data_IF_683715494643
#
_entry.id   IF_683715494643
#
_cell.length_a   1.000
_cell.length_b   1.000
_cell.length_c   1.000
_cell.angle_alpha   90.00
_cell.angle_beta   90.00
_cell.angle_gamma   90.00
#
_symmetry.space_group_name_H-M   'P 1'
#
loop_
_entity.id
_entity.type
_entity.pdbx_description
1 polymer ?
#
# COMPACT_ATOMS: atom_id res chain seq x y z
N UNK A 1 -27.94 -0.72 -12.82
CA UNK A 1 -26.72 0.17 -11.66
C UNK A 1 -27.45 -0.02 -10.65
N UNK A 2 -28.10 -0.59 -9.90
CA UNK A 2 -28.30 -1.03 -8.37
C UNK A 2 -27.71 -1.86 -7.92
N UNK A 3 -26.68 -2.86 -8.62
CA UNK A 3 -25.69 -3.42 -8.13
C UNK A 3 -24.24 -3.08 -8.25
N UNK A 4 -24.50 -2.43 -9.46
CA UNK A 4 -22.81 -1.37 -8.60
C UNK A 4 -22.78 -0.78 -7.88
N UNK A 5 -24.01 0.11 -7.77
CA UNK A 5 -23.97 1.17 -6.24
C UNK A 5 -23.53 -0.01 -4.61
N UNK A 6 -24.68 -1.09 -4.44
CA UNK A 6 -24.45 -2.17 -3.50
C UNK A 6 -23.03 -2.40 -3.54
N UNK A 7 -22.38 -2.95 -4.74
CA UNK A 7 -20.74 -3.12 -4.49
C UNK A 7 -19.87 -2.30 -4.18
N UNK A 8 -20.21 -0.80 -4.31
CA UNK A 8 -19.17 0.28 -3.78
C UNK A 8 -19.46 0.74 -2.11
N UNK A 9 -20.79 0.57 -1.97
CA UNK A 9 -21.33 0.59 -0.44
C UNK A 9 -20.47 -0.58 0.65
N UNK A 10 -20.55 -2.01 0.13
CA UNK A 10 -20.15 -2.81 0.67
C UNK A 10 -18.47 -2.92 1.26
N UNK A 11 -17.92 -2.12 -0.11
CA UNK A 11 -16.44 -2.52 -0.25
C UNK A 11 -15.48 -0.97 0.67
N UNK A 12 -16.83 0.29 0.74
CA UNK A 12 -16.95 1.06 1.34
C UNK A 12 -16.64 0.72 3.01
N UNK A 13 -17.91 -0.05 3.19
CA UNK A 13 -17.89 -0.46 4.82
C UNK A 13 -16.76 -1.28 5.50
N UNK A 14 -16.03 -2.46 4.27
CA UNK A 14 -15.01 -3.03 4.56
C UNK A 14 -13.66 -2.24 4.83
N UNK A 15 -13.78 -1.12 3.99
CA UNK A 15 -12.48 -0.13 4.42
C UNK A 15 -12.66 0.52 5.72
N UNK A 16 -13.94 0.72 6.06
CA UNK A 16 -14.25 1.70 7.29
C UNK A 16 -14.11 0.39 8.56
N UNK A 17 -14.19 -0.45 8.37
CA UNK A 17 -13.96 -1.81 9.65
C UNK A 17 -12.41 -1.84 9.65
N UNK A 18 -11.78 -2.34 8.78
CA UNK A 18 -10.05 -1.99 8.71
C UNK A 18 -9.62 -1.04 8.78
N UNK A 19 -10.42 0.25 8.41
CA UNK A 19 -9.62 1.07 8.97
C UNK A 19 -9.48 1.27 10.33
N UNK A 20 -10.63 1.08 11.21
CA UNK A 20 -11.51 1.26 12.53
C UNK A 20 -10.36 0.73 13.42
N UNK A 21 -10.09 -1.10 13.07
CA UNK A 21 -9.68 -1.58 13.83
C UNK A 21 -7.65 -1.89 13.62
N UNK A 22 -7.19 -1.16 12.49
CA UNK A 22 -5.86 -0.91 12.58
C UNK A 22 -5.35 -0.21 13.42
N UNK A 23 -4.32 -0.59 14.14
CA UNK A 23 -3.43 0.72 15.34
C UNK A 23 -3.13 1.55 14.74
N UNK A 24 -3.26 2.98 15.63
CA UNK A 24 -2.70 4.34 15.52
C UNK A 24 -1.49 4.66 14.71
N UNK A 25 -0.41 3.52 15.14
CA UNK A 25 1.02 3.85 14.32
C UNK A 25 0.88 3.63 13.01
N UNK A 26 -0.19 2.70 12.51
CA UNK A 26 -0.30 2.61 10.75
C UNK A 26 -1.16 3.29 10.45
N UNK A 27 -2.26 4.11 11.29
CA UNK A 27 -2.73 4.43 10.37
C UNK A 27 -2.61 6.12 10.30
N UNK A 28 -1.27 6.78 11.26
CA UNK A 28 -1.03 7.90 11.09
C UNK A 28 0.20 7.99 10.16
N UNK A 29 1.05 6.49 10.04
CA UNK A 29 1.76 6.49 8.55
C UNK A 29 1.12 6.66 7.30
N UNK A 30 0.00 5.84 6.95
CA UNK A 30 -0.64 5.91 5.97
C UNK A 30 -1.03 7.18 5.42
N UNK A 31 -2.06 8.04 6.90
CA UNK A 31 -2.10 9.10 6.51
C UNK A 31 -1.30 9.91 6.14
N UNK A 32 -0.27 10.25 7.09
CA UNK A 32 0.49 11.32 6.18
C UNK A 32 1.09 11.12 4.82
N UNK A 33 1.80 9.20 4.69
CA UNK A 33 2.32 8.83 3.32
C UNK A 33 1.56 9.49 2.24
N UNK A 34 0.51 9.04 1.95
CA UNK A 34 -0.28 8.55 0.78
C UNK A 34 -0.57 10.70 0.85
N UNK A 35 -0.41 11.17 1.38
CA UNK A 35 -0.80 12.53 1.52
C UNK A 35 0.46 13.76 0.84
N UNK A 36 1.72 12.94 0.70
CA UNK A 36 2.94 13.47 0.39
C UNK A 36 2.98 13.70 -1.46
N UNK A 37 3.08 14.63 -1.76
CA UNK A 37 3.14 15.39 -2.90
C UNK A 37 4.54 14.88 -3.46
N UNK A 38 6.04 14.60 -2.35
CA UNK A 38 6.97 14.49 -2.60
C UNK A 38 7.74 15.64 -3.16
N UNK A 39 8.88 15.99 -1.99
CA UNK A 39 10.02 17.07 -2.45
C UNK A 39 11.10 16.47 -1.77
N UNK A 40 12.26 17.66 -2.00
CA UNK A 40 13.67 17.13 -1.67
C UNK A 40 13.89 16.84 -0.27
N UNK A 41 14.43 16.07 0.26
CA UNK A 41 14.34 14.81 1.58
C UNK A 41 13.27 15.07 2.26
N UNK A 42 11.96 14.71 1.50
CA UNK A 42 10.78 14.06 1.40
C UNK A 42 10.45 13.63 0.42
N UNK A 43 11.00 12.47 -0.11
CA UNK A 43 10.49 11.66 -1.55
C UNK A 43 8.88 11.14 -1.34
N UNK A 44 8.16 11.26 -1.68
CA UNK A 44 6.86 10.59 -2.04
C UNK A 44 7.20 9.25 -2.57
N UNK A 45 6.03 7.97 -1.63
CA UNK A 45 6.53 6.85 -2.65
C UNK A 45 5.04 6.56 -3.38
N UNK A 46 5.59 6.11 -4.37
CA UNK A 46 4.44 5.45 -5.42
C UNK A 46 4.58 3.78 -5.29
N UNK A 47 3.73 3.29 -4.70
CA UNK A 47 3.50 1.89 -4.54
C UNK A 47 2.45 1.42 -5.78
N UNK A 48 3.75 1.25 -6.94
CA UNK A 48 3.04 0.51 -8.37
C UNK A 48 2.07 -0.83 -8.08
N UNK A 49 1.34 -1.19 -8.41
CA UNK A 49 0.39 -2.29 -8.23
C UNK A 49 -0.48 -2.05 -7.21
N UNK A 50 -0.16 -1.47 -6.25
CA UNK A 50 -0.77 -1.35 -4.40
C UNK A 50 -2.60 -1.23 -4.94
N UNK A 51 -2.80 -0.10 -6.04
CA UNK A 51 -4.42 -0.42 -6.00
C UNK A 51 -5.00 -1.30 -6.65
N UNK A 52 -4.27 -2.38 -7.24
CA UNK A 52 -5.05 -3.38 -8.13
C UNK A 52 -4.76 -4.52 -6.97
N UNK A 53 -4.21 -5.07 -6.13
CA UNK A 53 -4.02 -5.46 -4.72
C UNK A 53 -4.92 -5.78 -3.49
N UNK A 54 -5.41 -3.96 -3.55
CA UNK A 54 -6.26 -3.60 -2.44
C UNK A 54 -7.46 -3.60 -3.13
N UNK A 55 -7.47 -3.55 -4.51
CA UNK A 55 -9.09 -3.94 -5.52
C UNK A 55 -9.30 -5.31 -5.15
N UNK A 56 -8.73 -6.38 -5.10
CA UNK A 56 -8.96 -7.84 -4.66
C UNK A 56 -9.39 -8.56 -3.35
N UNK A 57 -8.94 -7.75 -2.68
CA UNK A 57 -9.24 -7.59 -1.31
C UNK A 57 -11.01 -7.59 -0.35
N UNK A 58 -11.14 -8.70 -0.46
CA UNK A 58 -12.78 -8.85 0.22
C UNK A 58 -12.91 -9.47 1.46
N UNK A 59 -12.15 -9.81 2.57
CA UNK A 59 -12.07 -9.69 3.95
C UNK A 59 -11.47 -8.70 5.21
N UNK A 60 -11.88 -8.38 6.06
CA UNK A 60 -11.32 -7.15 6.88
C UNK A 60 -10.00 -7.48 7.32
N UNK A 61 -9.63 -8.58 7.82
CA UNK A 61 -8.44 -9.21 8.59
C UNK A 61 -7.42 -9.63 7.18
N UNK A 62 -7.64 -9.77 5.65
CA UNK A 62 -6.62 -9.60 4.80
C UNK A 62 -6.40 -7.68 4.76
N UNK A 63 -7.56 -7.19 4.46
CA UNK A 63 -7.39 -5.88 4.55
C UNK A 63 -6.42 -5.37 5.43
N UNK A 64 -6.78 -5.45 6.63
CA UNK A 64 -5.86 -5.14 7.79
C UNK A 64 -4.44 -5.43 7.48
N UNK A 65 -4.08 -6.55 6.92
CA UNK A 65 -2.86 -6.76 7.00
C UNK A 65 -2.62 -6.22 5.30
N UNK A 66 -3.32 -6.60 4.54
CA UNK A 66 -2.62 -5.46 3.52
C UNK A 66 -2.54 -3.80 3.73
N UNK A 67 -2.81 -3.78 4.58
CA UNK A 67 -2.56 -1.87 4.65
C UNK A 67 -1.37 -2.02 5.53
N UNK A 68 -0.97 -3.05 6.88
CA UNK A 68 0.21 -2.77 7.63
C UNK A 68 1.20 -2.78 6.65
N UNK A 69 1.37 -4.48 5.74
CA UNK A 69 2.26 -4.24 3.80
C UNK A 69 2.56 -3.02 3.47
N UNK A 70 1.21 -1.96 3.25
CA UNK A 70 1.20 -0.80 2.58
C UNK A 70 2.13 0.43 2.98
N UNK A 71 1.54 0.22 4.78
CA UNK A 71 2.29 1.03 5.31
C UNK A 71 4.11 0.91 5.27
N UNK A 72 4.47 -0.28 5.35
CA UNK A 72 5.79 -0.65 5.89
C UNK A 72 6.61 -0.13 4.25
N UNK A 73 6.36 -0.76 3.13
CA UNK A 73 6.28 -0.10 1.65
C UNK A 73 6.28 1.23 1.42
N UNK A 74 5.65 1.96 2.56
CA UNK A 74 5.50 3.80 2.20
C UNK A 74 6.41 4.26 3.33
N UNK A 75 7.31 3.90 4.50
CA UNK A 75 7.78 3.75 5.16
C UNK A 75 9.34 3.54 4.84
N UNK A 76 9.59 2.69 4.01
CA UNK A 76 10.97 2.04 3.39
C UNK A 76 12.56 3.22 3.02
N UNK A 77 12.83 3.19 4.22
CA UNK A 77 13.91 4.72 3.62
C UNK A 77 15.44 4.43 2.91
N UNK A 78 15.57 3.06 2.34
CA UNK A 78 16.16 2.45 1.81
C UNK A 78 16.67 3.09 0.31
N UNK A 79 16.46 4.21 -0.05
CA UNK A 79 16.91 4.98 -1.10
C UNK A 79 17.77 6.14 -0.89
N UNK A 80 19.20 6.38 -1.52
CA UNK A 80 20.29 7.16 -0.65
C UNK A 80 20.70 8.37 -1.56
N UNK A 81 19.42 8.72 -2.37
CA UNK A 81 19.75 9.44 -3.60
C UNK A 81 18.93 10.92 -2.95
N UNK A 82 19.66 11.96 -2.70
CA UNK A 82 19.18 13.46 -1.94
C UNK A 82 18.21 14.22 -3.02
N UNK A 83 18.51 13.91 -4.39
CA UNK A 83 17.32 14.16 -5.35
C UNK A 83 16.20 14.02 -5.69
N UNK A 84 15.90 12.62 -5.22
CA UNK A 84 14.88 12.18 -5.15
C UNK A 84 13.37 12.96 -4.50
N UNK A 85 12.23 13.34 -5.33
CA UNK A 85 11.09 13.68 -5.37
C UNK A 85 9.68 12.65 -5.07
N UNK A 86 10.43 11.80 -6.23
CA UNK A 86 9.49 10.85 -5.99
C UNK A 86 9.99 9.37 -6.38
N UNK A 87 9.81 8.27 -5.36
CA UNK A 87 10.29 6.57 -5.15
C UNK A 87 9.19 5.57 -5.85
N UNK A 88 9.44 5.46 -7.01
CA UNK A 88 8.46 3.92 -7.53
C UNK A 88 9.02 2.70 -6.50
N UNK A 89 7.94 1.81 -6.34
CA UNK A 89 8.11 0.74 -5.71
C UNK A 89 6.93 0.01 -6.38
N UNK A 90 7.40 -1.27 -7.04
CA UNK A 90 6.37 -2.15 -7.43
C UNK A 90 6.37 -3.40 -6.40
N UNK A 91 4.87 -3.51 -5.99
CA UNK A 91 5.06 -4.31 -5.42
C UNK A 91 4.35 -5.92 -6.10
N UNK A 92 4.41 -5.94 -7.13
CA UNK A 92 4.11 -6.30 -8.65
C UNK A 92 4.07 -8.29 -7.87
N UNK A 93 4.93 -8.27 -7.53
CA UNK A 93 5.67 -10.01 -6.86
C UNK A 93 4.95 -10.16 -6.00
N UNK A 94 4.42 -9.37 -4.58
CA UNK A 94 3.67 -9.46 -3.71
C UNK A 94 2.40 -10.02 -3.78
N UNK A 95 2.09 -9.26 -5.15
CA UNK A 95 0.55 -9.12 -5.80
C UNK A 95 0.23 -10.44 -6.58
N UNK A 96 1.50 -10.90 -7.32
CA UNK A 96 1.25 -11.85 -8.11
C UNK A 96 1.41 -13.74 -7.27
N UNK A 97 2.73 -13.76 -6.32
CA UNK A 97 3.07 -14.56 -5.59
C UNK A 97 2.34 -14.85 -4.30
N UNK A 98 1.61 -13.83 -3.72
CA UNK A 98 1.02 -13.91 -2.44
C UNK A 98 -0.51 -13.40 -2.42
N UNK A 99 -0.63 -12.52 -2.76
CA UNK A 99 -2.11 -12.33 -2.81
C UNK A 99 -2.81 -13.11 -3.55
N UNK A 100 -2.55 -13.97 -4.70
CA UNK A 100 -3.19 -14.42 -5.30
C UNK A 100 -2.96 -15.98 -4.99
N UNK A 101 -2.47 -16.23 -4.16
CA UNK A 101 -2.10 -17.20 -3.80
C UNK A 101 -3.21 -18.16 -2.77
N UNK A 102 -3.78 -19.26 -2.40
CA UNK A 102 -4.46 -20.32 -1.49
C UNK A 102 -3.91 -19.76 -0.06
N UNK A 103 -2.28 -19.67 0.30
CA UNK A 103 -2.42 -19.24 1.36
C UNK A 103 -2.47 -18.18 1.75
N UNK A 104 -2.37 -17.60 1.09
CA UNK A 104 -2.76 -15.49 1.57
C UNK A 104 -4.52 -15.67 2.22
N UNK A 105 -5.34 -16.87 1.20
CA UNK A 105 -6.83 -16.49 1.65
C UNK A 105 -6.70 -17.48 2.50
N UNK A 106 -6.18 -17.74 3.65
CA UNK A 106 -5.75 -19.16 4.39
C UNK A 106 -5.59 -18.21 5.79
N UNK A 107 -4.76 -17.43 5.62
CA UNK A 107 -3.06 -16.64 6.87
C UNK A 107 -2.76 -15.63 5.84
N UNK A 108 -3.53 -14.37 5.76
CA UNK A 108 -3.22 -13.36 5.20
C UNK A 108 -1.98 -12.34 6.34
N UNK A 109 -1.66 -12.92 6.95
CA UNK A 109 -0.32 -12.51 7.85
C UNK A 109 0.80 -12.17 6.94
N UNK A 110 0.78 -13.33 6.39
CA UNK A 110 1.87 -13.66 5.90
C UNK A 110 2.59 -12.87 4.58
N UNK A 111 1.78 -11.73 4.20
CA UNK A 111 1.79 -10.78 3.49
C UNK A 111 2.60 -9.78 4.64
N UNK A 112 2.71 -9.65 5.92
CA UNK A 112 3.19 -9.12 6.95
C UNK A 112 5.11 -9.29 6.91
N UNK A 113 4.94 -10.42 6.64
CA UNK A 113 6.77 -11.04 6.04
C UNK A 113 7.37 -10.83 4.97
N UNK A 114 6.57 -10.51 3.56
CA UNK A 114 6.91 -10.41 2.61
C UNK A 114 7.94 -9.08 2.92
N UNK A 115 9.49 -8.99 1.95
CA UNK A 115 10.33 -7.74 1.90
C UNK A 115 9.75 -6.82 1.06
N UNK A 116 9.68 -5.62 1.84
CA UNK A 116 9.67 -4.62 1.40
C UNK A 116 10.73 -4.24 -0.27
N UNK A 117 9.83 -4.12 -1.73
CA UNK A 117 10.31 -4.32 -3.06
C UNK A 117 11.39 -3.22 -2.93
N UNK A 118 12.80 -3.24 -3.46
CA UNK A 118 13.59 -1.66 -3.52
C UNK A 118 12.67 -0.81 -4.32
N UNK A 119 13.47 0.69 -4.18
CA UNK A 119 12.87 1.70 -4.41
C UNK A 119 13.73 2.32 -5.98
N UNK A 120 12.78 2.76 -7.17
CA UNK A 120 13.43 3.42 -8.23
C UNK A 120 13.34 5.11 -7.73
N UNK A 121 14.20 5.97 -8.15
CA UNK A 121 13.87 7.28 -8.17
C UNK A 121 13.00 7.19 -9.65
N UNK A 122 12.06 7.79 -9.62
CA UNK A 122 11.25 8.32 -10.57
C UNK A 122 11.31 9.62 -11.20
N UNK A 123 11.10 10.32 -9.82
CA UNK A 123 11.01 12.23 -10.16
C UNK A 123 12.30 12.28 -9.19
N UNK A 124 12.93 13.24 -10.43
CA UNK A 124 14.32 14.38 -9.65
C UNK A 124 14.22 15.61 -9.46
N UNK A 125 14.40 16.39 -8.22
CA UNK A 125 14.78 17.75 -8.77
C UNK A 125 14.82 18.21 -9.97
N UNK A 126 15.69 17.91 -10.79
CA UNK A 126 16.08 18.25 -11.79
C UNK A 126 15.20 18.07 -13.00
N UNK A 127 14.33 17.50 -12.61
CA UNK A 127 13.16 17.44 -13.73
C UNK A 127 11.64 17.73 -13.75
N UNK A 128 11.74 19.06 -12.91
CA UNK A 128 10.93 19.91 -12.12
C UNK A 128 11.43 20.82 -12.91
#
# INVERSE_FOLDING_TARGET
>A
MRAVALGVVEKALLYEDAWRALEDPVRETLANALNLDGRRSEPAVQPTYMPALLGRIQDVNALICTLRYLAQVLSATNDADPSAVVIERSVYSALKQVVESDEFREDPTILERVEVPDGVVALTTASL
#
